data_IF_786521299858
#
_entry.id   IF_786521299858
#
_cell.length_a   1.000
_cell.length_b   1.000
_cell.length_c   1.000
_cell.angle_alpha   90.00
_cell.angle_beta   90.00
_cell.angle_gamma   90.00
#
_symmetry.space_group_name_H-M   'P 1'
#
loop_
_entity.id
_entity.type
_entity.pdbx_description
1 polymer ?
#
# COMPACT_ATOMS: atom_id res chain seq x y z
N UNK A 1 30.20 17.83 -12.48
CA UNK A 1 30.04 16.74 -11.76
C UNK A 1 28.53 16.97 -11.16
N UNK A 2 27.14 16.66 -11.47
CA UNK A 2 26.29 17.48 -10.49
C UNK A 2 25.39 15.93 -9.89
N UNK A 3 25.88 16.00 -8.86
CA UNK A 3 25.45 14.70 -7.91
C UNK A 3 23.99 14.60 -8.10
N UNK A 4 23.59 13.30 -8.21
CA UNK A 4 22.34 12.77 -7.80
C UNK A 4 21.93 12.86 -6.47
N UNK A 5 20.93 13.67 -6.38
CA UNK A 5 19.89 13.07 -5.11
C UNK A 5 19.49 12.21 -4.93
N UNK A 6 20.42 11.00 -4.43
CA UNK A 6 19.78 9.86 -3.54
C UNK A 6 18.67 10.14 -2.43
N UNK A 7 17.64 10.58 -2.50
CA UNK A 7 16.80 10.95 -1.32
C UNK A 7 15.46 10.28 -1.87
N UNK A 8 15.31 8.77 -1.22
CA UNK A 8 14.03 8.38 -0.50
C UNK A 8 12.70 8.13 -1.33
N UNK A 9 12.49 7.35 -1.79
CA UNK A 9 11.31 7.14 -2.78
C UNK A 9 9.95 7.67 -1.81
N UNK A 10 9.68 9.23 -2.57
CA UNK A 10 8.43 9.75 -1.99
C UNK A 10 7.03 9.08 -2.18
N UNK A 11 6.47 8.13 -1.26
CA UNK A 11 5.30 7.40 -1.45
C UNK A 11 4.25 8.60 -2.16
N UNK A 12 3.80 8.10 -3.24
CA UNK A 12 2.69 9.25 -3.53
C UNK A 12 1.57 9.59 -2.61
N UNK A 13 0.83 10.69 -2.82
CA UNK A 13 -0.03 10.99 -1.36
C UNK A 13 -1.15 10.04 -1.12
N UNK A 14 -1.53 8.95 -2.53
CA UNK A 14 -2.78 7.68 -2.23
C UNK A 14 -1.84 6.96 -1.36
N UNK A 15 -0.60 6.41 -1.64
CA UNK A 15 0.22 5.40 -1.04
C UNK A 15 0.03 6.12 0.62
N UNK A 16 0.61 7.53 1.26
CA UNK A 16 0.78 7.99 2.30
C UNK A 16 -0.61 7.58 2.97
N UNK A 17 -1.60 7.59 2.11
CA UNK A 17 -3.11 7.55 2.72
C UNK A 17 -3.54 6.19 2.51
N UNK A 18 -2.89 4.88 2.06
CA UNK A 18 -3.36 3.92 2.18
C UNK A 18 -1.89 3.13 3.33
N UNK A 19 -1.46 3.87 3.64
CA UNK A 19 -0.27 3.33 4.84
C UNK A 19 -1.03 3.68 5.77
N UNK A 20 -1.71 5.09 5.98
CA UNK A 20 -1.76 5.49 7.42
C UNK A 20 -3.40 4.85 7.65
N UNK A 21 -4.24 4.33 6.42
CA UNK A 21 -5.31 3.52 6.61
C UNK A 21 -5.22 2.14 7.04
N UNK A 22 -4.00 1.50 6.45
CA UNK A 22 -3.69 0.42 7.12
C UNK A 22 -3.28 0.13 8.57
N UNK A 23 -2.38 1.80 8.67
CA UNK A 23 -1.92 1.79 10.20
C UNK A 23 -3.00 1.42 11.28
N UNK A 24 -4.34 2.55 10.46
CA UNK A 24 -5.64 2.46 11.65
C UNK A 24 -5.78 1.23 11.85
N UNK A 25 -6.07 0.16 10.75
CA UNK A 25 -6.57 -1.09 10.89
C UNK A 25 -5.65 -2.63 10.60
N UNK A 26 -4.60 -2.54 11.65
CA UNK A 26 -3.78 -3.39 11.86
C UNK A 26 -4.28 -4.84 11.81
N UNK A 27 -3.80 -5.60 10.59
CA UNK A 27 -3.87 -7.47 10.33
C UNK A 27 -5.11 -7.60 9.69
N UNK A 28 -5.63 -6.33 9.54
CA UNK A 28 -6.83 -6.18 8.49
C UNK A 28 -6.35 -6.28 7.01
N UNK A 29 -7.11 -7.14 6.34
CA UNK A 29 -7.02 -7.59 4.91
C UNK A 29 -8.16 -6.95 3.76
N UNK A 30 -7.67 -6.45 2.88
CA UNK A 30 -8.16 -5.66 2.13
C UNK A 30 -7.76 -6.10 0.74
N UNK A 31 -8.90 -6.06 -0.05
CA UNK A 31 -8.62 -6.05 -1.63
C UNK A 31 -8.16 -4.57 -2.01
N UNK A 32 -7.67 -4.56 -3.26
CA UNK A 32 -7.67 -3.22 -3.86
C UNK A 32 -9.12 -2.49 -4.29
N UNK A 33 -9.86 -3.35 -4.71
CA UNK A 33 -11.11 -2.77 -4.79
C UNK A 33 -11.90 -1.80 -3.52
N UNK A 34 -11.54 -2.41 -2.69
CA UNK A 34 -11.79 -2.18 -1.23
C UNK A 34 -11.22 -0.91 -1.01
N UNK A 35 -9.73 -0.59 -1.06
CA UNK A 35 -9.17 -0.10 -0.46
C UNK A 35 -9.07 1.40 -1.32
N UNK A 36 -9.78 1.41 -2.73
CA UNK A 36 -9.96 2.54 -3.40
C UNK A 36 -11.01 2.75 -3.13
N UNK A 37 -12.38 2.42 -2.80
CA UNK A 37 -13.43 2.63 -2.04
C UNK A 37 -13.20 3.74 -0.77
N UNK A 38 -11.91 2.92 0.02
CA UNK A 38 -12.02 3.52 0.82
C UNK A 38 -11.26 4.66 1.18
N UNK A 39 -10.71 5.23 0.02
CA UNK A 39 -9.52 6.22 -0.16
C UNK A 39 -10.00 7.27 -0.77
N UNK A 40 -11.12 7.22 -1.60
CA UNK A 40 -12.01 7.67 -2.79
C UNK A 40 -11.10 7.92 -3.82
N UNK A 41 -10.30 7.26 -4.33
CA UNK A 41 -9.28 7.37 -5.69
C UNK A 41 -9.79 5.81 -6.57
N UNK A 42 -8.90 5.70 -7.93
CA UNK A 42 -9.11 5.19 -8.80
C UNK A 42 -8.25 3.85 -8.15
N UNK A 43 -8.93 2.55 -8.83
CA UNK A 43 -8.33 1.29 -8.27
C UNK A 43 -6.68 0.98 -9.13
N UNK A 44 -6.15 2.47 -10.19
CA UNK A 44 -5.24 1.83 -10.59
C UNK A 44 -4.27 2.82 -9.50
N UNK A 45 -4.37 3.64 -9.15
CA UNK A 45 -3.74 4.62 -8.41
C UNK A 45 -3.68 3.84 -7.03
N UNK A 46 -4.44 3.19 -6.18
CA UNK A 46 -4.56 2.17 -4.68
C UNK A 46 -3.54 1.26 -5.21
N UNK A 47 -3.93 0.26 -6.57
CA UNK A 47 -2.87 -0.48 -6.91
C UNK A 47 -1.05 -0.35 -6.88
N UNK A 48 -1.18 1.11 -7.76
CA UNK A 48 0.40 1.48 -7.52
C UNK A 48 0.81 1.68 -6.09
N UNK A 49 0.05 2.73 -5.50
CA UNK A 49 0.53 2.66 -4.28
C UNK A 49 0.91 1.56 -3.40
N UNK A 50 -0.30 0.75 -3.51
CA UNK A 50 -0.22 -0.77 -2.20
C UNK A 50 1.16 -1.17 -2.76
N UNK A 51 1.18 -1.18 -4.12
CA UNK A 51 2.73 -2.26 -4.90
C UNK A 51 3.56 -1.29 -4.53
N UNK A 52 4.16 -0.05 -4.43
CA UNK A 52 5.25 0.41 -3.60
C UNK A 52 5.36 0.27 -2.29
N UNK A 53 3.80 0.32 -1.76
CA UNK A 53 4.33 0.18 -0.28
C UNK A 53 4.43 -1.48 0.45
N UNK A 54 3.86 -2.60 -0.71
CA UNK A 54 4.58 -3.77 -0.74
C UNK A 54 6.38 -4.28 -1.15
N UNK A 55 6.91 -3.40 -1.94
CA UNK A 55 7.81 -3.41 -2.42
C UNK A 55 9.11 -2.72 -1.07
N UNK A 56 8.36 -1.81 -0.32
CA UNK A 56 9.40 -1.06 0.55
C UNK A 56 9.44 -2.18 1.76
N UNK A 57 8.23 -3.25 1.83
CA UNK A 57 7.90 -3.79 2.86
C UNK A 57 7.34 -3.48 3.81
N UNK A 58 6.61 -2.28 3.76
CA UNK A 58 5.40 -1.40 4.84
C UNK A 58 4.40 -1.95 4.83
N UNK A 59 3.75 -3.10 3.87
CA UNK A 59 2.63 -3.76 4.39
C UNK A 59 3.19 -5.24 3.53
N UNK A 60 1.83 -5.49 3.63
CA UNK A 60 1.80 -7.62 2.93
C UNK A 60 0.93 -7.40 1.94
N UNK A 61 1.34 -8.35 1.17
CA UNK A 61 0.99 -8.86 0.18
C UNK A 61 0.63 -10.19 -0.20
N UNK A 62 -0.66 -10.65 -0.02
CA UNK A 62 -1.18 -11.94 -0.08
C UNK A 62 -1.64 -12.57 -1.35
N UNK A 63 -1.59 -13.47 -2.04
CA UNK A 63 -2.21 -14.09 -2.81
C UNK A 63 -3.43 -15.28 -2.29
N UNK A 64 -4.24 -15.34 -1.49
CA UNK A 64 -4.89 -16.48 -1.00
C UNK A 64 -4.94 -17.87 -2.34
N UNK A 65 -5.46 -18.54 -2.12
CA UNK A 65 -5.49 -19.96 -3.69
C UNK A 65 -7.00 -19.58 -3.71
N UNK A 66 -7.13 -19.83 -5.10
CA UNK A 66 -8.47 -19.23 -5.69
C UNK A 66 -8.95 -18.03 -5.52
N UNK A 67 -8.38 -16.88 -4.56
CA UNK A 67 -8.72 -15.37 -4.11
C UNK A 67 -8.25 -14.58 -5.00
N UNK A 68 -8.53 -13.63 -4.46
CA UNK A 68 -8.21 -11.81 -4.81
C UNK A 68 -7.14 -11.70 -4.04
N UNK A 69 -6.21 -10.91 -4.27
CA UNK A 69 -4.87 -10.74 -3.97
C UNK A 69 -5.19 -9.56 -2.60
N UNK A 70 -4.72 -9.52 -1.72
CA UNK A 70 -5.49 -8.75 -0.38
C UNK A 70 -4.14 -8.66 0.14
N UNK A 71 -4.29 -7.11 0.89
CA UNK A 71 -3.04 -6.17 1.24
C UNK A 71 -3.29 -6.23 2.92
N UNK A 72 -2.42 -6.39 3.78
CA UNK A 72 -1.87 -5.92 5.28
C UNK A 72 -1.68 -5.17 5.65
N UNK A 73 -1.41 -4.55 6.95
CA UNK A 73 -0.57 -3.92 7.35
C UNK A 73 -0.31 -5.00 8.92
N UNK A 74 0.59 -5.76 9.43
CA UNK A 74 0.84 -6.57 10.54
C UNK A 74 1.41 -5.33 11.54
N UNK A 75 0.78 -5.70 12.78
CA UNK A 75 0.61 -4.74 14.17
C UNK A 75 2.16 -4.59 14.37
N UNK A 76 2.89 -3.76 14.28
CA UNK A 76 4.12 -3.27 14.32
C UNK A 76 4.09 -3.55 16.00
N UNK A 77 4.35 -4.62 17.33
CA UNK A 77 4.64 -5.07 18.30
C UNK A 77 5.99 -3.64 18.82
#
# INVERSE_FOLDING_TARGET
>A
MSGIPHSSKELSPEAQRLLAFLQAHPNEQYTIGQLAQELGCAEDDAKLGAEALAYQGEIEKVRPEGGETVYSRPRRT
#
